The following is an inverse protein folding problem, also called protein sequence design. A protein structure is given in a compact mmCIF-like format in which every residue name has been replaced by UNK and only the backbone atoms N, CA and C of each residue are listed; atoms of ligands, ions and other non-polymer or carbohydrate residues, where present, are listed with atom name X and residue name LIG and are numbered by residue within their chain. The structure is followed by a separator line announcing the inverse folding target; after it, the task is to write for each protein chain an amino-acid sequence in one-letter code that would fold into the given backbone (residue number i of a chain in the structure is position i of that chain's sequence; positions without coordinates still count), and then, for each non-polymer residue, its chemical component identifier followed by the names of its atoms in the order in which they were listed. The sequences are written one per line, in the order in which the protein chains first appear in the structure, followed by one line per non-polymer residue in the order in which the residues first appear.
data_IF_595959849561
#
_entry.id   IF_595959849561
#
_cell.length_a   1.000
_cell.length_b   1.000
_cell.length_c   1.000
_cell.angle_alpha   90.00
_cell.angle_beta   90.00
_cell.angle_gamma   90.00
#
_symmetry.space_group_name_H-M   'P 1'
#
loop_
_entity.id
_entity.type
_entity.pdbx_description
1 polymer ?
#
# COMPACT_ATOMS: atom_id res chain seq x y z
N UNK A 1 0.44 5.58 15.65
CA UNK A 1 -0.32 6.24 15.23
C UNK A 1 -1.17 7.11 16.34
N UNK A 2 -1.57 8.29 16.37
CA UNK A 2 -2.56 8.60 17.17
C UNK A 2 -3.83 8.78 16.93
N UNK A 3 -4.52 8.12 17.78
CA UNK A 3 -6.15 7.27 17.47
C UNK A 3 -7.09 8.16 16.73
N UNK A 4 -6.69 9.54 15.58
CA UNK A 4 -7.66 10.32 15.26
C UNK A 4 -7.77 9.84 14.17
N UNK A 5 -9.09 9.50 13.87
CA UNK A 5 -9.37 8.66 12.40
C UNK A 5 -9.23 9.99 11.31
N UNK A 6 -9.27 9.43 10.06
CA UNK A 6 -8.34 9.86 9.28
C UNK A 6 -9.92 10.50 8.28
N UNK A 7 -9.70 11.76 8.08
CA UNK A 7 -10.53 12.56 7.52
C UNK A 7 -11.47 11.97 7.04
N UNK A 8 -13.10 12.07 6.95
CA UNK A 8 -14.23 11.17 5.89
C UNK A 8 -13.83 11.05 4.24
N UNK A 9 -12.84 12.27 3.75
CA UNK A 9 -12.76 12.05 2.26
C UNK A 9 -11.19 11.76 2.04
N UNK A 10 -10.39 11.31 3.31
CA UNK A 10 -8.79 11.02 3.29
C UNK A 10 -8.80 9.82 2.23
N UNK A 11 -7.86 10.15 1.17
CA UNK A 11 -8.05 9.10 -0.37
C UNK A 11 -6.75 8.09 0.66
N UNK A 12 -6.70 7.25 -0.14
CA UNK A 12 -5.54 6.02 0.35
C UNK A 12 -4.57 6.21 -1.02
N UNK A 13 -2.97 6.22 -0.85
CA UNK A 13 -2.29 6.06 -1.64
C UNK A 13 -1.38 5.12 -0.89
N UNK A 14 -0.85 4.34 -2.53
CA UNK A 14 -0.13 3.00 -2.50
C UNK A 14 1.14 3.47 -2.92
N UNK A 15 2.55 3.27 -2.00
CA UNK A 15 3.67 3.66 -2.64
C UNK A 15 4.49 2.69 -3.50
N UNK A 16 4.79 2.85 -4.46
CA UNK A 16 6.12 1.51 -4.93
C UNK A 16 5.67 0.44 -4.35
N UNK A 17 4.78 -0.36 -4.37
CA UNK A 17 4.07 -1.89 -3.68
C UNK A 17 4.13 -2.95 -4.94
N UNK A 18 5.02 -3.38 -5.50
CA UNK A 18 5.66 -3.79 -6.84
C UNK A 18 6.52 -5.30 -6.75
N UNK A 19 6.17 -5.86 -7.55
CA UNK A 19 6.83 -7.16 -7.84
C UNK A 19 8.31 -7.16 -7.26
N UNK A 20 8.86 -6.03 -8.22
CA UNK A 20 10.13 -5.54 -7.63
C UNK A 20 11.11 -5.43 -6.33
N UNK A 21 10.41 -5.21 -5.85
CA UNK A 21 10.66 -5.23 -4.08
C UNK A 21 11.38 -6.35 -3.51
N UNK A 22 10.07 -7.47 -3.76
CA UNK A 22 10.23 -8.45 -3.55
C UNK A 22 10.85 -9.48 -3.73
N UNK A 23 11.56 -9.68 -5.07
CA UNK A 23 12.42 -10.64 -6.02
C UNK A 23 13.60 -11.03 -5.76
N UNK A 24 14.05 -9.56 -5.19
CA UNK A 24 15.67 -9.58 -5.43
C UNK A 24 16.47 -9.25 -6.61
N UNK A 25 14.96 -8.64 -7.58
CA UNK A 25 15.95 -8.85 -8.83
C UNK A 25 17.24 -7.72 -8.95
N UNK A 26 17.06 -6.45 -8.74
CA UNK A 26 17.40 -5.49 -8.97
C UNK A 26 18.06 -4.75 -7.84
N UNK A 27 17.54 -5.05 -6.46
CA UNK A 27 17.92 -4.71 -5.21
C UNK A 27 17.53 -5.64 -3.86
N UNK A 28 18.35 -5.81 -3.00
CA UNK A 28 18.09 -6.95 -2.15
C UNK A 28 16.40 -6.66 -1.79
N UNK A 29 15.77 -8.06 -1.65
CA UNK A 29 14.21 -8.22 -1.49
C UNK A 29 14.02 -7.61 0.16
N UNK A 30 13.30 -6.65 0.18
CA UNK A 30 12.08 -6.48 1.36
C UNK A 30 11.49 -7.82 2.09
N UNK A 31 11.55 -8.21 3.15
CA UNK A 31 11.72 -9.26 3.76
C UNK A 31 10.01 -9.15 4.58
N UNK A 32 9.38 -10.35 4.11
CA UNK A 32 8.19 -10.14 4.84
C UNK A 32 6.94 -9.68 4.42
N UNK A 33 7.07 -10.02 2.53
CA UNK A 33 6.05 -9.73 1.39
C UNK A 33 4.98 -10.09 1.77
N UNK A 34 4.79 -11.04 2.03
CA UNK A 34 3.10 -11.34 2.31
C UNK A 34 2.46 -10.50 3.45
N UNK A 35 3.19 -10.43 4.91
CA UNK A 35 2.59 -9.47 5.36
C UNK A 35 2.69 -8.28 5.20
N UNK A 36 3.19 -7.80 3.91
CA UNK A 36 3.14 -6.20 3.84
C UNK A 36 1.99 -6.31 2.56
N UNK A 37 1.91 -6.99 1.66
CA UNK A 37 1.26 -7.24 0.74
C UNK A 37 -0.63 -7.13 1.37
N UNK A 38 -0.54 -8.45 2.24
CA UNK A 38 -1.86 -8.80 3.30
C UNK A 38 -2.89 -7.48 3.68
N UNK A 39 -1.60 -6.61 4.80
CA UNK A 39 -1.91 -5.31 5.27
C UNK A 39 -2.20 -3.94 4.33
N UNK A 40 -1.39 -3.97 3.24
CA UNK A 40 -1.55 -3.53 1.93
C UNK A 40 -3.24 -3.65 1.34
N UNK A 41 -3.67 -4.74 1.64
CA UNK A 41 -4.57 -5.30 0.90
C UNK A 41 -6.07 -4.56 1.85
N UNK A 42 -5.71 -5.36 3.60
CA UNK A 42 -6.82 -4.71 4.11
C UNK A 42 -6.81 -2.97 4.58
N UNK A 43 -6.23 -2.54 3.64
CA UNK A 43 -6.28 -0.68 3.80
C UNK A 43 -7.02 -0.75 2.56
N UNK A 44 -6.72 -1.09 1.22
CA UNK A 44 -6.93 -1.01 -0.21
C UNK A 44 -8.93 -0.88 0.06
N UNK A 45 -9.40 -2.30 0.72
CA UNK A 45 -10.46 -2.88 0.74
C UNK A 45 -11.41 -1.73 1.35
N UNK A 46 -10.59 -1.13 2.79
CA UNK A 46 -11.07 -0.23 3.78
C UNK A 46 -11.41 0.65 3.02
N UNK A 47 -10.61 1.21 1.94
CA UNK A 47 -10.85 2.83 1.04
C UNK A 47 -11.85 2.53 0.55
N UNK A 48 -11.60 1.13 -0.68
CA UNK A 48 -12.86 0.97 -1.43
C UNK A 48 -14.35 0.82 -1.01
N UNK A 49 -14.49 0.32 0.03
CA UNK A 49 -15.59 0.26 0.77
C UNK A 49 -16.60 1.41 1.46
N UNK A 50 -15.26 2.35 1.93
CA UNK A 50 -15.72 3.70 2.62
C UNK A 50 -15.98 4.58 1.35
N UNK A 51 -15.78 4.42 0.06
CA UNK A 51 -16.20 5.42 -0.91
C UNK A 51 -14.74 6.49 -1.45
N UNK A 52 -14.12 6.18 -0.85
CA UNK A 52 -12.82 6.58 -0.52
C UNK A 52 -11.66 6.80 -2.18
N UNK A 53 -10.94 7.43 -2.73
CA UNK A 53 -10.15 7.52 -3.68
C UNK A 53 -9.15 6.19 -3.10
N UNK A 54 -8.48 5.44 -4.18
CA UNK A 54 -7.14 4.82 -3.90
C UNK A 54 -6.58 5.34 -5.36
N UNK A 55 -5.04 5.77 -4.55
CA UNK A 55 -3.93 5.76 -5.90
C UNK A 55 -2.82 5.09 -5.91
N UNK A 56 -2.68 4.79 -6.88
CA UNK A 56 -1.20 3.58 -6.66
C UNK A 56 -0.04 4.53 -7.59
N UNK A 57 0.86 5.31 -7.04
CA UNK A 57 2.05 5.35 -6.61
C UNK A 57 2.73 4.56 -7.44
N UNK A 58 3.55 4.16 -8.74
CA UNK A 58 4.70 3.34 -9.11
C UNK A 58 5.71 4.23 -9.45
N UNK A 59 7.17 3.77 -9.01
CA UNK A 59 8.51 3.86 -9.52
C UNK A 59 8.86 3.38 -10.95
N UNK A 60 9.06 4.14 -11.91
CA UNK A 60 9.72 3.32 -13.17
C UNK A 60 11.19 3.96 -13.14
N UNK A 61 11.73 2.33 -12.99
CA UNK A 61 13.31 2.68 -12.81
C UNK A 61 14.31 2.56 -14.54
#
# INVERSE_FOLDING_TARGET
MPDTAPSATAPLIVIDLQTGMFDGRFDPPIHDADTIAGRARKLIDWARRTGRKVAFIRHDG
#
